data_IF_683923935390
#
_entry.id   IF_683923935390
#
_cell.length_a   1.000
_cell.length_b   1.000
_cell.length_c   1.000
_cell.angle_alpha   90.00
_cell.angle_beta   90.00
_cell.angle_gamma   90.00
#
_symmetry.space_group_name_H-M   'P 1'
#
loop_
_entity.id
_entity.type
_entity.pdbx_description
1 polymer ?
#
# COMPACT_ATOMS: atom_id res chain seq x y z
N UNK A 1 -19.95 25.67 -3.97
CA UNK A 1 -18.50 25.08 -3.99
C UNK A 1 -19.00 23.98 -2.73
N UNK A 2 -19.68 24.05 -1.84
CA UNK A 2 -20.07 22.91 -0.36
C UNK A 2 -20.73 21.61 -1.01
N UNK A 3 -21.17 22.41 -1.71
CA UNK A 3 -22.07 20.81 -2.24
C UNK A 3 -21.99 19.95 -3.12
N UNK A 4 -20.92 20.10 -4.14
CA UNK A 4 -19.96 19.91 -5.03
C UNK A 4 -18.76 18.92 -4.47
N UNK A 5 -18.40 19.58 -3.27
CA UNK A 5 -17.33 19.01 -2.28
C UNK A 5 -17.57 17.73 -1.36
N UNK A 6 -19.30 18.03 -0.81
CA UNK A 6 -20.02 17.12 -0.24
C UNK A 6 -19.94 15.68 -1.18
N UNK A 7 -20.77 15.83 -2.35
CA UNK A 7 -21.15 15.03 -3.04
C UNK A 7 -20.10 14.12 -3.39
N UNK A 8 -18.65 14.28 -3.59
CA UNK A 8 -17.35 14.59 -4.09
C UNK A 8 -16.43 13.29 -3.25
N UNK A 9 -16.98 13.86 -1.69
CA UNK A 9 -16.75 13.22 -0.27
C UNK A 9 -17.56 11.49 -0.64
N UNK A 10 -18.85 11.55 -0.52
CA UNK A 10 -19.49 10.81 -0.12
C UNK A 10 -19.08 9.79 -1.07
N UNK A 11 -18.90 10.20 -2.35
CA UNK A 11 -18.21 9.35 -3.88
C UNK A 11 -17.65 8.87 -3.39
N UNK A 12 -16.42 9.39 -3.17
CA UNK A 12 -15.08 8.73 -2.48
C UNK A 12 -15.05 7.88 -1.60
N UNK A 13 -16.23 8.18 -0.04
CA UNK A 13 -16.20 7.29 0.61
C UNK A 13 -16.52 6.26 0.33
N UNK A 14 -17.24 5.43 -0.58
CA UNK A 14 -18.14 4.61 -1.03
C UNK A 14 -16.62 3.78 -1.90
N UNK A 15 -15.93 4.30 -2.64
CA UNK A 15 -15.15 3.59 -3.21
C UNK A 15 -13.56 3.39 -2.72
N UNK A 16 -13.22 4.25 -1.79
CA UNK A 16 -12.13 4.24 -0.71
C UNK A 16 -12.43 2.79 0.19
N UNK A 17 -11.09 1.91 -0.19
CA UNK A 17 -11.36 0.84 0.52
C UNK A 17 -11.13 1.03 1.82
N UNK A 18 -11.95 0.07 2.64
CA UNK A 18 -11.81 -0.03 3.93
C UNK A 18 -10.79 -0.54 4.22
N UNK A 19 -9.70 0.03 4.66
CA UNK A 19 -8.53 -0.34 5.41
C UNK A 19 -8.85 -1.44 6.49
N UNK A 20 -8.50 -2.74 6.20
CA UNK A 20 -8.62 -4.12 7.14
C UNK A 20 -7.72 -3.79 8.41
N UNK A 21 -7.63 -3.79 9.63
CA UNK A 21 -6.64 -3.57 10.26
C UNK A 21 -6.12 -4.99 10.84
N UNK A 22 -5.01 -5.05 9.88
CA UNK A 22 -4.31 -6.79 9.83
C UNK A 22 -3.17 -6.16 11.10
N UNK A 23 -3.80 -7.72 11.65
CA UNK A 23 -2.63 -7.86 13.03
C UNK A 23 -1.55 -7.95 12.49
N UNK A 24 -0.41 -6.86 12.55
CA UNK A 24 1.24 -7.49 11.73
C UNK A 24 1.85 -8.65 12.68
N UNK A 25 1.74 -8.46 14.01
CA UNK A 25 1.97 -9.68 14.89
C UNK A 25 1.82 -10.76 14.69
N UNK A 26 0.57 -11.51 13.53
CA UNK A 26 -0.38 -12.31 13.26
C UNK A 26 0.48 -12.74 11.99
N UNK A 27 1.14 -11.92 11.39
CA UNK A 27 1.36 -11.95 9.84
C UNK A 27 2.54 -12.65 9.65
N UNK A 28 2.65 -13.79 9.05
CA UNK A 28 3.98 -14.50 8.48
C UNK A 28 4.53 -14.06 7.23
N UNK A 29 3.48 -14.28 6.60
CA UNK A 29 3.75 -13.86 4.98
C UNK A 29 3.29 -12.70 4.33
N UNK A 30 3.92 -11.67 3.60
CA UNK A 30 3.61 -10.31 2.99
C UNK A 30 3.78 -10.44 1.28
N UNK A 31 2.52 -10.54 0.54
CA UNK A 31 3.14 -10.03 -0.69
C UNK A 31 2.49 -8.72 -1.42
N UNK A 32 3.61 -7.74 -1.53
CA UNK A 32 3.41 -6.10 -1.80
C UNK A 32 3.89 -5.92 -3.40
N UNK A 33 2.62 -5.81 -4.60
CA UNK A 33 2.74 -5.63 -5.46
C UNK A 33 3.19 -4.03 -6.08
N UNK A 34 3.94 -4.05 -6.90
CA UNK A 34 4.87 -2.21 -6.76
C UNK A 34 4.08 -2.21 -8.40
N UNK A 35 3.33 -0.76 -8.51
CA UNK A 35 2.93 -0.84 -10.26
C UNK A 35 3.72 -0.25 -10.90
N UNK A 36 3.96 0.17 -12.16
CA UNK A 36 5.14 0.61 -13.04
C UNK A 36 5.10 2.13 -12.55
N UNK A 37 4.60 2.88 -11.71
CA UNK A 37 5.12 4.54 -11.80
C UNK A 37 5.62 4.26 -10.26
N UNK A 38 6.98 5.39 -10.52
CA UNK A 38 7.97 5.52 -9.21
C UNK A 38 7.70 6.44 -8.52
N UNK A 39 6.38 7.08 -8.55
CA UNK A 39 5.70 7.88 -7.28
C UNK A 39 5.03 6.91 -6.67
N UNK A 40 4.52 6.02 -7.14
CA UNK A 40 3.32 5.01 -6.46
C UNK A 40 4.50 4.06 -5.55
N UNK A 41 5.24 3.26 -6.30
CA UNK A 41 6.51 2.62 -5.50
C UNK A 41 7.37 3.30 -4.74
N UNK A 42 7.40 4.44 -4.82
CA UNK A 42 8.11 5.64 -3.69
C UNK A 42 7.47 5.29 -1.94
N UNK A 43 6.05 5.73 -2.41
CA UNK A 43 4.80 5.67 -1.18
C UNK A 43 5.01 4.26 -1.10
N UNK A 44 5.47 3.10 -0.94
CA UNK A 44 5.40 1.83 -0.83
C UNK A 44 6.46 1.61 0.23
N UNK A 45 7.60 2.72 -0.01
CA UNK A 45 8.79 2.16 0.86
C UNK A 45 8.46 2.38 2.40
N UNK A 46 7.51 3.21 2.76
CA UNK A 46 7.65 3.25 3.95
C UNK A 46 6.67 1.96 5.13
N UNK A 47 5.72 1.49 3.89
CA UNK A 47 5.16 0.02 4.04
C UNK A 47 6.48 -1.21 4.38
N UNK A 48 7.24 -0.89 3.70
CA UNK A 48 8.27 -2.04 3.61
C UNK A 48 8.78 -2.61 5.14
N UNK A 49 9.40 -0.60 4.93
CA UNK A 49 9.96 -0.58 6.34
C UNK A 49 9.09 -0.70 7.63
N UNK A 50 8.32 -0.33 7.92
CA UNK A 50 7.15 -1.22 9.02
C UNK A 50 7.34 -2.61 9.11
N UNK A 51 7.24 -3.31 8.15
CA UNK A 51 7.02 -4.73 7.84
C UNK A 51 8.34 -5.23 8.54
N UNK A 52 9.48 -4.44 7.91
CA UNK A 52 10.80 -5.07 8.54
C UNK A 52 10.69 -4.75 9.72
N UNK A 53 10.53 -4.04 10.00
CA UNK A 53 10.60 -3.28 11.87
C UNK A 53 9.83 -4.30 12.53
N UNK A 54 8.86 -5.33 12.42
CA UNK A 54 8.03 -6.16 13.19
C UNK A 54 8.44 -7.16 12.90
N UNK A 55 9.83 -7.20 12.10
CA UNK A 55 10.08 -8.82 11.55
C UNK A 55 8.98 -9.54 11.28
N UNK A 56 8.51 -9.64 9.82
CA UNK A 56 7.28 -11.05 9.25
C UNK A 56 8.70 -11.81 9.00
N UNK A 57 8.02 -13.12 8.77
CA UNK A 57 9.14 -13.90 8.16
C UNK A 57 9.64 -14.35 6.89
N UNK A 58 8.70 -13.54 6.23
CA UNK A 58 8.78 -13.92 4.50
C UNK A 58 7.71 -12.10 3.90
N UNK A 59 9.00 -11.70 3.46
CA UNK A 59 8.00 -10.52 2.72
C UNK A 59 8.31 -11.01 1.01
N UNK A 60 7.89 -11.30 0.37
CA UNK A 60 7.58 -11.20 -1.44
C UNK A 60 7.07 -9.76 -1.76
N UNK A 61 8.43 -8.74 -2.87
CA UNK A 61 8.00 -8.17 -4.04
C UNK A 61 7.35 -8.57 -4.96
N UNK A 62 6.90 -8.11 -5.64
CA UNK A 62 6.24 -8.42 -7.01
C UNK A 62 6.80 -7.22 -7.24
N UNK A 63 7.52 -6.94 -8.17
CA UNK A 63 7.71 -5.59 -9.00
C UNK A 63 7.91 -5.59 -10.29
N UNK A 64 7.70 -4.72 -11.32
CA UNK A 64 7.79 -4.59 -12.74
C UNK A 64 9.37 -4.06 -12.91
N UNK A 65 9.30 -4.86 -13.75
CA UNK A 65 11.18 -4.40 -14.85
C UNK A 65 11.84 -3.16 -14.43
N UNK A 66 11.16 -2.27 -14.52
CA UNK A 66 11.50 -0.42 -14.32
C UNK A 66 12.26 -0.20 -13.29
N UNK A 67 11.41 -1.11 -12.01
CA UNK A 67 11.19 -0.62 -10.66
C UNK A 67 12.09 -1.67 -9.96
N UNK A 68 12.87 -2.86 -10.72
CA UNK A 68 13.98 -3.78 -9.88
C UNK A 68 15.21 -3.20 -9.50
N UNK A 69 15.30 -2.49 -10.05
CA UNK A 69 17.02 -2.05 -9.40
C UNK A 69 16.07 -1.06 -7.90
N UNK A 70 15.15 -0.44 -7.69
CA UNK A 70 15.07 -0.07 -6.17
C UNK A 70 14.20 -1.09 -5.31
N UNK A 71 14.19 -2.51 -5.47
CA UNK A 71 13.45 -2.87 -4.79
C UNK A 71 14.13 -4.66 -4.59
#
# INVERSE_FOLDING_TARGET
MFLASLLRRIAFSYYDYKAYNFNIEKTDFVVIHIPDQIGDAMAIFPVIRALELHKIKHLLIVTSTINLEVF
#
